data_IF_425922015476
#
_entry.id   IF_425922015476
#
_cell.length_a   1.000
_cell.length_b   1.000
_cell.length_c   1.000
_cell.angle_alpha   90.00
_cell.angle_beta   90.00
_cell.angle_gamma   90.00
#
_symmetry.space_group_name_H-M   'P 1'
#
loop_
_entity.id
_entity.type
_entity.pdbx_description
1 polymer ?
#
# COMPACT_ATOMS: atom_id res chain seq x y z
N UNK A 1 -7.48 18.00 -12.84
CA UNK A 1 -7.04 18.74 -12.13
C UNK A 1 -5.97 18.21 -10.70
N UNK A 2 -4.94 18.26 -10.51
CA UNK A 2 -3.74 17.63 -9.39
C UNK A 2 -4.75 17.97 -8.18
N UNK A 3 -5.29 16.50 -7.78
CA UNK A 3 -5.97 16.83 -6.44
C UNK A 3 -4.94 16.29 -5.16
N UNK A 4 -3.87 16.97 -4.73
CA UNK A 4 -3.11 16.93 -3.35
C UNK A 4 -3.62 17.28 -2.41
N UNK A 5 -3.43 15.99 -1.59
CA UNK A 5 -4.07 16.16 -0.01
C UNK A 5 -4.65 17.38 0.24
N UNK A 6 -5.48 17.91 1.14
CA UNK A 6 -5.67 18.98 1.77
C UNK A 6 -4.70 18.79 3.42
N UNK A 7 -3.80 20.13 3.31
CA UNK A 7 -2.75 19.51 4.45
C UNK A 7 -3.52 19.92 5.75
N UNK A 8 -5.16 20.65 5.84
CA UNK A 8 -5.27 21.10 7.05
C UNK A 8 -6.34 19.62 7.34
N UNK A 9 -6.69 18.74 6.32
CA UNK A 9 -7.04 17.43 6.63
C UNK A 9 -6.33 16.90 7.10
N UNK A 10 -5.15 16.66 7.15
CA UNK A 10 -4.06 15.93 7.74
C UNK A 10 -3.75 16.45 8.70
N UNK A 11 -3.55 17.83 9.28
CA UNK A 11 -3.76 18.24 10.77
C UNK A 11 -5.12 17.76 11.72
N UNK A 12 -5.97 18.00 11.18
CA UNK A 12 -6.96 17.62 11.69
C UNK A 12 -7.07 16.14 12.42
N UNK A 13 -6.66 15.23 11.64
CA UNK A 13 -6.88 13.70 11.76
C UNK A 13 -5.52 13.83 12.90
N UNK A 14 -4.43 14.17 12.63
CA UNK A 14 -2.93 14.19 13.64
C UNK A 14 -3.33 14.47 14.68
N UNK A 15 -4.55 15.05 15.20
CA UNK A 15 -4.81 16.00 16.69
C UNK A 15 -5.55 14.76 16.77
N UNK A 16 -6.45 13.91 16.30
CA UNK A 16 -7.10 12.93 16.99
C UNK A 16 -7.06 11.51 17.29
N UNK A 17 -5.64 11.68 17.32
CA UNK A 17 -5.36 9.91 16.52
C UNK A 17 -3.76 9.58 17.23
N UNK A 18 -3.75 8.72 17.83
CA UNK A 18 -2.50 8.49 18.64
C UNK A 18 -1.83 6.98 17.79
N UNK A 19 -1.98 6.81 16.65
CA UNK A 19 -1.55 6.01 15.93
C UNK A 19 -0.88 6.24 14.24
N UNK A 20 -0.12 5.64 14.01
CA UNK A 20 0.80 5.96 12.71
C UNK A 20 -0.16 6.09 11.99
N UNK A 21 0.13 7.01 10.90
CA UNK A 21 -0.80 6.68 9.55
C UNK A 21 -0.17 7.35 8.69
N UNK A 22 -0.20 7.11 7.59
CA UNK A 22 0.27 6.98 5.89
C UNK A 22 -0.84 8.06 5.00
N UNK A 23 0.18 9.17 4.68
CA UNK A 23 -0.97 9.83 3.45
C UNK A 23 -0.27 9.71 2.17
N UNK A 24 -1.17 9.52 1.35
CA UNK A 24 -1.33 9.44 -0.06
C UNK A 24 -1.95 10.40 -0.92
N UNK A 25 -1.22 10.32 -2.33
CA UNK A 25 -2.10 11.26 -2.95
C UNK A 25 -1.28 12.86 -3.01
N UNK A 26 -1.14 12.96 -4.61
CA UNK A 26 -0.35 14.25 -5.00
C UNK A 26 0.32 14.38 -5.00
N UNK A 27 2.09 13.58 -4.42
CA UNK A 27 3.22 13.91 -3.82
C UNK A 27 4.03 13.66 -4.83
N UNK A 28 5.44 15.03 -5.32
CA UNK A 28 5.51 14.57 -6.70
C UNK A 28 6.81 15.77 -6.44
N UNK A 29 7.10 16.18 -5.20
CA UNK A 29 8.16 16.34 -4.94
C UNK A 29 8.96 16.03 -3.40
N UNK A 30 9.86 16.45 -3.45
CA UNK A 30 9.84 16.30 -1.82
C UNK A 30 9.65 17.88 -1.11
N UNK A 31 9.40 18.98 -1.65
CA UNK A 31 8.61 19.64 -0.90
C UNK A 31 7.29 19.40 -0.51
N UNK A 32 6.49 18.59 -1.98
CA UNK A 32 4.77 18.06 -1.63
C UNK A 32 5.29 17.01 -0.27
N UNK A 33 6.51 15.95 -0.12
CA UNK A 33 6.18 15.28 1.04
C UNK A 33 6.43 15.76 2.40
N UNK A 34 7.77 17.21 2.22
CA UNK A 34 8.02 17.89 3.26
C UNK A 34 6.78 18.59 4.03
N UNK A 35 5.76 19.14 3.71
CA UNK A 35 4.30 19.80 3.71
C UNK A 35 3.52 18.71 4.07
N UNK A 36 3.70 17.56 3.73
CA UNK A 36 2.73 16.50 4.09
C UNK A 36 3.08 15.74 5.60
N UNK A 37 4.02 15.62 5.72
CA UNK A 37 4.99 15.13 7.02
C UNK A 37 4.70 15.75 7.98
N UNK A 38 5.21 17.21 7.45
CA UNK A 38 4.85 18.67 8.76
C UNK A 38 3.53 18.49 9.42
N UNK A 39 2.48 18.73 8.29
CA UNK A 39 1.21 18.49 8.84
C UNK A 39 0.82 17.35 9.53
N UNK A 40 1.82 16.21 9.77
CA UNK A 40 1.38 15.29 11.10
C UNK A 40 2.00 14.14 10.77
N UNK A 41 2.01 13.79 9.71
CA UNK A 41 2.09 11.89 8.75
C UNK A 41 3.04 12.06 8.83
N UNK A 42 3.07 10.33 9.66
CA UNK A 42 4.38 10.01 10.04
C UNK A 42 5.01 9.45 8.61
N UNK A 43 4.15 8.97 7.34
CA UNK A 43 4.80 8.04 6.32
C UNK A 43 4.18 8.92 4.56
N UNK A 44 4.55 8.97 4.21
CA UNK A 44 4.22 9.29 2.60
C UNK A 44 3.72 8.53 1.64
N UNK A 45 2.88 7.91 0.78
CA UNK A 45 2.72 7.37 0.21
C UNK A 45 2.89 7.82 -1.55
N UNK A 46 3.52 6.63 -2.42
CA UNK A 46 3.81 7.64 -3.96
C UNK A 46 3.38 6.05 -4.61
N UNK A 47 2.96 6.56 -5.81
CA UNK A 47 2.87 5.53 -7.02
C UNK A 47 3.12 6.14 -8.21
N UNK A 48 1.88 7.16 -9.05
CA UNK A 48 2.04 7.40 -10.72
C UNK A 48 2.95 7.93 -10.26
N UNK A 49 3.77 9.11 -9.46
CA UNK A 49 4.59 9.73 -9.39
C UNK A 49 6.09 9.27 -9.67
N UNK A 50 5.92 7.88 -8.68
CA UNK A 50 7.36 6.95 -9.06
C UNK A 50 7.68 6.18 -9.61
N UNK A 51 5.99 5.96 -10.57
CA UNK A 51 6.04 5.15 -11.87
C UNK A 51 6.75 5.93 -13.15
N UNK A 52 6.37 7.25 -13.02
CA UNK A 52 6.53 8.75 -13.95
C UNK A 52 8.15 8.73 -13.85
N UNK A 53 8.86 9.01 -12.49
CA UNK A 53 10.42 9.58 -12.18
C UNK A 53 10.76 8.44 -10.89
N UNK A 54 11.35 7.63 -11.16
CA UNK A 54 11.77 6.70 -10.14
C UNK A 54 12.88 7.27 -9.27
N UNK A 55 13.27 8.14 -9.61
CA UNK A 55 14.89 8.74 -8.62
C UNK A 55 13.53 9.47 -7.38
N UNK A 56 12.47 9.87 -7.73
CA UNK A 56 12.06 10.77 -6.22
C UNK A 56 11.80 9.98 -5.25
N UNK A 57 11.42 8.60 -5.49
CA UNK A 57 11.97 7.26 -4.34
C UNK A 57 12.97 7.75 -3.10
N UNK A 58 14.09 7.49 -4.35
CA UNK A 58 15.56 7.92 -3.51
C UNK A 58 15.62 9.59 -3.20
N UNK A 59 15.00 10.43 -3.83
CA UNK A 59 14.97 11.66 -3.31
C UNK A 59 14.34 11.70 -2.00
N UNK A 60 13.18 10.93 -1.87
CA UNK A 60 12.12 11.07 -0.37
C UNK A 60 13.05 10.76 0.63
N UNK A 61 13.65 9.50 0.14
CA UNK A 61 14.61 8.47 1.02
C UNK A 61 15.96 9.16 1.73
N UNK A 62 16.67 9.87 0.88
CA UNK A 62 17.51 10.60 1.23
C UNK A 62 16.94 11.74 2.22
N UNK A 63 15.94 12.54 2.05
CA UNK A 63 15.32 13.92 2.67
C UNK A 63 14.39 13.57 4.00
N UNK A 64 14.05 12.15 4.40
CA UNK A 64 13.35 11.91 5.35
C UNK A 64 13.79 10.83 6.51
N UNK A 65 14.69 9.66 5.38
CA UNK A 65 14.85 8.56 5.53
C UNK A 65 13.44 7.53 4.79
N UNK A 66 14.00 6.14 4.70
CA UNK A 66 13.69 5.74 4.13
C UNK A 66 12.37 4.79 4.73
N UNK A 67 11.94 5.12 5.79
CA UNK A 67 10.69 4.53 7.03
C UNK A 67 9.84 5.37 6.83
N UNK A 68 10.19 6.73 6.56
CA UNK A 68 8.96 7.29 5.84
C UNK A 68 8.08 7.20 4.38
N UNK A 69 8.84 6.15 3.39
CA UNK A 69 8.55 6.45 2.49
C UNK A 69 8.13 5.33 2.10
N UNK A 70 6.57 4.87 1.88
CA UNK A 70 6.09 4.18 1.57
C UNK A 70 5.87 4.03 -0.45
N UNK A 71 5.67 2.66 -0.86
CA UNK A 71 5.67 2.89 -1.86
C UNK A 71 4.27 1.70 -2.86
N UNK A 72 2.86 2.15 -3.22
CA UNK A 72 1.91 1.91 -3.62
C UNK A 72 2.13 1.44 -5.00
N UNK A 73 1.63 -0.01 -5.20
CA UNK A 73 2.08 -0.79 -6.19
C UNK A 73 0.54 -0.92 -7.00
N UNK A 74 -0.18 -0.78 -7.93
CA UNK A 74 -1.00 -0.68 -8.23
C UNK A 74 -1.36 -2.44 -9.33
N UNK A 75 -1.27 -3.38 -9.26
CA UNK A 75 -1.08 -4.50 -9.89
C UNK A 75 -1.88 -5.30 -10.53
N UNK A 76 -2.19 -5.50 -11.72
CA UNK A 76 -2.98 -6.40 -12.32
C UNK A 76 -2.36 -7.26 -13.45
N UNK A 77 -3.02 -8.54 -13.19
CA UNK A 77 -3.06 -9.86 -14.32
C UNK A 77 -3.09 -9.70 -15.36
N UNK A 78 -2.24 -9.26 -16.61
CA UNK A 78 -3.11 -9.29 -18.45
C UNK A 78 -3.29 -11.09 -18.77
N UNK A 79 -3.77 -10.44 -19.74
CA UNK A 79 -3.87 -12.46 -20.53
C UNK A 79 -3.04 -12.90 -20.86
N UNK A 80 -2.30 -12.50 -21.09
CA UNK A 80 -0.91 -13.49 -20.85
C UNK A 80 -0.24 -13.92 -19.56
N UNK A 81 -1.15 -13.61 -18.47
CA UNK A 81 -0.56 -14.55 -17.04
C UNK A 81 0.47 -13.75 -16.51
N UNK A 82 0.76 -12.58 -17.29
CA UNK A 82 1.66 -11.54 -16.45
C UNK A 82 1.08 -10.62 -15.73
N UNK A 83 1.77 -10.75 -14.29
CA UNK A 83 1.49 -9.18 -13.60
C UNK A 83 2.10 -7.61 -13.77
N UNK A 84 1.29 -6.75 -14.27
CA UNK A 84 1.94 -5.36 -14.68
C UNK A 84 1.64 -4.59 -13.94
N UNK A 85 2.18 -3.65 -13.58
CA UNK A 85 1.71 -2.73 -13.02
C UNK A 85 0.96 -1.65 -13.67
N UNK A 86 0.16 -0.86 -12.73
CA UNK A 86 -1.12 0.50 -13.41
C UNK A 86 -0.87 1.85 -12.73
N UNK A 87 -0.96 2.67 -13.73
CA UNK A 87 -0.51 4.17 -13.31
C UNK A 87 -1.92 4.65 -13.39
N UNK A 88 -2.09 5.57 -12.26
CA UNK A 88 -3.46 6.54 -12.33
C UNK A 88 -4.79 5.50 -12.24
N UNK A 89 -4.66 4.15 -11.41
CA UNK A 89 -5.58 3.25 -11.46
C UNK A 89 -6.83 3.79 -10.92
N UNK A 90 -6.85 5.14 -9.91
CA UNK A 90 -8.36 5.48 -9.46
C UNK A 90 -8.71 6.76 -9.96
N UNK A 91 -8.12 6.72 -12.07
CA UNK A 91 -8.81 7.63 -12.50
C UNK A 91 -8.71 7.07 -13.99
N UNK A 92 -10.10 6.43 -14.70
CA UNK A 92 -10.21 5.61 -15.72
C UNK A 92 -10.07 6.61 -17.17
N UNK A 93 -9.92 7.56 -16.83
CA UNK A 93 -9.55 8.64 -18.21
C UNK A 93 -7.92 8.44 -18.42
N UNK A 94 -7.19 8.83 -17.22
CA UNK A 94 -6.04 8.61 -17.10
C UNK A 94 -5.12 7.56 -16.16
N UNK A 95 -5.68 6.02 -16.73
CA UNK A 95 -5.38 4.94 -16.48
C UNK A 95 -4.21 4.85 -17.45
N UNK A 96 -3.19 4.43 -17.30
CA UNK A 96 -1.89 3.58 -18.15
C UNK A 96 -1.22 2.27 -17.79
N UNK A 97 -1.33 2.08 -18.50
CA UNK A 97 -0.45 0.18 -18.32
C UNK A 97 1.15 0.66 -19.22
N UNK A 98 2.15 0.91 -17.85
CA UNK A 98 3.25 0.68 -18.78
C UNK A 98 3.28 -0.36 -18.59
N UNK A 99 4.56 -1.13 -19.68
CA UNK A 99 5.03 -2.40 -19.88
C UNK A 99 6.18 -2.82 -19.28
N UNK A 100 5.77 -2.33 -17.54
CA UNK A 100 7.03 -2.78 -16.16
C UNK A 100 6.05 -3.87 -15.68
N UNK A 101 6.92 -5.00 -15.49
CA UNK A 101 6.07 -6.36 -14.72
C UNK A 101 6.54 -5.86 -12.98
N UNK A 102 5.46 -6.29 -12.42
CA UNK A 102 4.83 -5.92 -11.41
C UNK A 102 5.81 -6.23 -9.94
N UNK A 103 7.16 -7.34 -10.13
CA UNK A 103 8.06 -7.97 -9.52
C UNK A 103 9.08 -7.25 -10.05
N UNK A 104 9.78 -6.65 -10.91
CA UNK A 104 10.79 -6.17 -11.74
C UNK A 104 10.76 -4.31 -11.01
N UNK A 105 9.26 -4.00 -10.53
CA UNK A 105 9.05 -3.16 -10.16
C UNK A 105 9.36 -2.34 -8.61
N UNK A 106 8.73 -3.87 -7.66
CA UNK A 106 8.67 -3.97 -6.24
C UNK A 106 10.23 -3.65 -6.21
N UNK A 107 11.42 -4.76 -7.23
CA UNK A 107 12.60 -4.66 -6.71
C UNK A 107 13.69 -3.46 -7.42
N UNK A 108 13.03 -2.90 -7.94
CA UNK A 108 13.46 -1.73 -8.44
C UNK A 108 13.26 -0.36 -7.17
N UNK A 109 11.68 -0.61 -6.73
CA UNK A 109 11.71 0.61 -5.60
C UNK A 109 12.18 0.32 -4.24
N UNK A 110 12.17 -0.77 -3.71
CA UNK A 110 13.03 -1.28 -2.64
C UNK A 110 14.54 -0.54 -2.64
N UNK A 111 15.42 -0.94 -4.40
CA UNK A 111 16.99 -0.66 -4.40
C UNK A 111 17.08 1.14 -4.30
N UNK A 112 15.77 2.07 -4.58
CA UNK A 112 15.77 2.85 -4.63
C UNK A 112 15.39 3.86 -3.23
N UNK A 113 15.27 2.90 -2.32
CA UNK A 113 14.93 3.18 -0.72
C UNK A 113 13.66 3.35 -0.31
N UNK A 114 12.41 2.45 -1.08
CA UNK A 114 11.43 2.62 -0.51
C UNK A 114 11.41 1.76 1.12
N UNK A 115 10.83 2.29 1.54
CA UNK A 115 11.02 1.58 2.79
C UNK A 115 9.90 0.68 3.43
N UNK A 116 8.89 0.70 2.57
CA UNK A 116 7.59 -0.16 2.79
C UNK A 116 7.12 -0.48 1.14
N UNK A 117 6.50 -1.32 0.77
CA UNK A 117 5.43 -1.54 -0.63
C UNK A 117 4.01 -1.98 0.03
N UNK A 118 3.55 -1.25 -0.51
CA UNK A 118 1.39 -1.73 -0.52
C UNK A 118 1.43 -2.31 -1.84
N UNK A 119 1.38 -3.70 -1.91
CA UNK A 119 1.44 -4.25 -2.90
C UNK A 119 -0.84 -4.11 -2.97
N UNK A 120 -1.38 -3.56 -4.18
CA UNK A 120 -2.90 -3.66 -4.49
C UNK A 120 -2.74 -4.27 -5.63
N UNK A 121 -3.35 -5.92 -5.18
CA UNK A 121 -4.12 -6.78 -6.20
C UNK A 121 -5.54 -6.74 -6.74
N UNK A 122 -5.21 -6.14 -7.98
CA UNK A 122 -6.72 -4.87 -8.48
C UNK A 122 -7.73 -5.94 -8.94
N UNK A 123 -6.98 -6.94 -9.35
CA UNK A 123 -8.04 -8.16 -9.63
C UNK A 123 -8.86 -8.75 -8.59
N UNK A 124 -8.23 -8.50 -7.30
CA UNK A 124 -9.00 -8.81 -6.44
C UNK A 124 -9.82 -7.74 -5.46
N UNK A 125 -9.88 -6.62 -6.14
CA UNK A 125 -9.83 -5.69 -5.66
C UNK A 125 -11.76 -4.89 -5.77
N UNK A 126 -12.46 -4.89 -4.58
CA UNK A 126 -13.58 -4.86 -4.24
C UNK A 126 -14.46 -6.37 -3.91
N UNK A 127 -13.53 -7.15 -4.62
CA UNK A 127 -14.66 -8.54 -5.11
C UNK A 127 -14.97 -9.03 -3.77
N UNK A 128 -14.07 -8.94 -2.44
CA UNK A 128 -14.19 -9.75 -1.10
C UNK A 128 -14.00 -11.06 -1.30
N UNK A 129 -13.50 -11.60 -1.82
CA UNK A 129 -13.18 -13.04 -1.99
C UNK A 129 -11.49 -13.59 -1.50
N UNK A 130 -11.11 -12.99 -0.74
CA UNK A 130 -9.53 -12.52 -0.47
C UNK A 130 -8.56 -11.96 -1.01
N UNK A 131 -7.65 -12.10 -0.52
CA UNK A 131 -6.35 -11.31 -1.44
C UNK A 131 -5.79 -12.55 -2.13
N UNK A 132 -4.92 -11.67 -3.07
CA UNK A 132 -4.53 -12.80 -4.20
C UNK A 132 -2.89 -13.23 -3.91
N UNK A 133 -2.95 -14.32 -3.00
CA UNK A 133 -2.24 -15.23 -2.02
C UNK A 133 -0.94 -14.97 -3.29
N UNK A 134 -1.24 -15.75 -4.44
CA UNK A 134 -0.42 -16.15 -5.76
C UNK A 134 0.71 -15.04 -5.92
N UNK A 135 -0.19 -13.83 -5.86
CA UNK A 135 0.75 -12.67 -6.51
C UNK A 135 1.95 -12.68 -5.18
N UNK A 136 0.82 -12.30 -4.22
CA UNK A 136 1.74 -12.13 -2.74
C UNK A 136 2.87 -12.72 -2.26
N UNK A 137 2.97 -13.86 -2.46
CA UNK A 137 3.77 -15.37 -2.56
C UNK A 137 5.04 -14.79 -3.32
N UNK A 138 4.57 -14.61 -4.42
CA UNK A 138 6.14 -14.07 -5.46
C UNK A 138 6.08 -12.76 -5.23
N UNK A 139 5.09 -11.31 -4.92
CA UNK A 139 5.80 -10.53 -4.31
C UNK A 139 6.97 -10.79 -3.01
N UNK A 140 6.53 -11.77 -1.92
CA UNK A 140 7.28 -12.12 -1.12
C UNK A 140 8.69 -12.16 -1.32
N UNK A 141 8.65 -12.90 -1.86
CA UNK A 141 10.08 -13.99 -2.03
C UNK A 141 11.03 -12.92 -2.68
N UNK A 142 11.04 -11.47 -3.26
CA UNK A 142 11.43 -10.65 -3.55
C UNK A 142 11.84 -9.39 -2.93
N UNK A 143 10.97 -9.47 -2.15
CA UNK A 143 10.36 -7.87 -0.89
C UNK A 143 11.50 -8.39 -0.33
N UNK A 144 12.55 -7.40 0.50
CA UNK A 144 13.19 -7.51 1.73
C UNK A 144 12.20 -6.53 2.94
N UNK A 145 11.83 -5.31 2.40
CA UNK A 145 11.21 -4.31 3.32
C UNK A 145 9.72 -4.97 3.40
N UNK A 146 9.01 -4.15 4.54
CA UNK A 146 7.41 -4.70 4.78
C UNK A 146 6.78 -4.55 3.46
N UNK A 147 5.87 -5.38 3.43
CA UNK A 147 4.88 -6.07 2.51
C UNK A 147 3.69 -5.97 2.81
N UNK A 148 2.77 -5.20 2.59
CA UNK A 148 1.51 -4.85 3.04
C UNK A 148 0.45 -5.21 1.97
N UNK A 149 -0.77 -6.36 2.00
CA UNK A 149 -1.55 -6.44 1.35
C UNK A 149 -2.14 -5.39 1.23
N UNK A 150 -3.15 -5.52 -0.19
CA UNK A 150 -4.03 -4.61 -0.24
C UNK A 150 -5.11 -5.17 -0.87
N UNK A 151 -6.37 -5.25 -1.31
CA UNK A 151 -7.51 -5.73 -2.21
C UNK A 151 -8.08 -7.20 -2.10
N UNK A 152 -9.34 -6.97 -1.80
CA UNK A 152 -9.85 -8.05 -1.69
C UNK A 152 -10.37 -8.94 -0.30
N UNK A 153 -10.65 -8.37 0.58
CA UNK A 153 -10.45 -8.62 2.21
C UNK A 153 -11.90 -8.61 2.14
N UNK A 154 -12.17 -9.61 2.83
CA UNK A 154 -13.99 -9.46 3.37
C UNK A 154 -14.19 -10.39 4.69
N UNK A 155 -13.48 -11.50 4.95
CA UNK A 155 -13.72 -12.43 6.34
C UNK A 155 -12.31 -12.36 7.09
N UNK A 156 -12.32 -12.79 7.99
CA UNK A 156 -11.00 -13.08 9.11
C UNK A 156 -10.03 -13.92 8.55
N UNK A 157 -11.08 -15.04 7.72
CA UNK A 157 -9.73 -16.21 7.33
C UNK A 157 -9.16 -15.38 5.71
N UNK A 158 -9.83 -14.17 5.41
CA UNK A 158 -8.93 -14.02 4.67
C UNK A 158 -7.34 -13.16 4.74
N UNK A 159 -7.67 -12.78 6.14
CA UNK A 159 -6.76 -11.62 6.80
C UNK A 159 -5.64 -13.10 7.32
N UNK A 160 -6.08 -13.71 8.07
CA UNK A 160 -5.35 -15.13 8.54
C UNK A 160 -4.40 -15.39 7.07
N UNK A 161 -5.15 -16.22 6.25
CA UNK A 161 -4.11 -16.75 5.02
C UNK A 161 -3.19 -15.62 4.41
N UNK A 162 -3.79 -13.95 4.60
CA UNK A 162 -2.01 -13.21 4.11
C UNK A 162 -1.42 -13.61 4.81
N UNK A 163 -1.82 -13.41 5.87
CA UNK A 163 0.01 -13.85 7.23
C UNK A 163 0.43 -15.22 7.00
N UNK A 164 -0.48 -15.84 7.28
CA UNK A 164 -0.03 -17.43 7.67
C UNK A 164 0.47 -17.98 6.19
N UNK A 165 0.12 -17.87 4.87
CA UNK A 165 0.25 -18.35 3.60
C UNK A 165 1.29 -17.33 2.75
N UNK A 166 1.51 -16.05 2.85
CA UNK A 166 1.43 -15.65 1.86
C UNK A 166 2.53 -14.28 2.57
N UNK A 167 2.96 -14.61 3.86
CA UNK A 167 3.94 -14.17 4.74
C UNK A 167 4.41 -12.62 4.72
N UNK A 168 3.19 -11.84 5.03
CA UNK A 168 3.35 -10.53 4.63
C UNK A 168 3.20 -9.80 6.39
N UNK A 169 4.02 -8.44 6.36
CA UNK A 169 4.19 -7.99 7.39
C UNK A 169 2.63 -6.86 7.71
N UNK A 170 1.53 -6.89 6.82
CA UNK A 170 0.69 -5.91 6.85
C UNK A 170 -0.60 -6.23 6.22
N UNK A 171 -1.99 -6.19 6.54
CA UNK A 171 -3.21 -6.26 5.30
C UNK A 171 -4.18 -5.19 6.04
N UNK A 172 -4.15 -4.60 4.57
CA UNK A 172 -4.89 -3.64 4.17
C UNK A 172 -6.55 -3.72 3.67
N UNK A 173 -7.55 -3.31 4.34
CA UNK A 173 -8.88 -3.38 3.99
C UNK A 173 -9.59 -2.00 3.85
N UNK A 174 -10.25 -1.73 2.94
CA UNK A 174 -10.89 -0.21 3.37
C UNK A 174 -12.71 -1.17 3.22
N UNK A 175 -13.13 -1.56 2.73
CA UNK A 175 -14.68 -1.52 2.71
C UNK A 175 -14.93 -2.90 3.24
N UNK A 176 -14.68 -3.71 4.07
CA UNK A 176 -15.26 -4.30 5.42
C UNK A 176 -15.17 -3.82 6.25
N UNK A 177 -14.25 -2.75 6.80
CA UNK A 177 -13.89 -1.67 8.12
C UNK A 177 -15.51 -0.79 8.10
N UNK A 178 -15.23 -0.03 6.89
CA UNK A 178 -16.32 0.98 6.48
C UNK A 178 -17.65 0.75 6.55
N UNK A 179 -18.31 -0.43 6.24
CA UNK A 179 -19.21 -0.88 6.00
C UNK A 179 -19.89 -2.02 7.63
N UNK A 180 -18.97 -2.27 8.75
CA UNK A 180 -18.55 -2.57 9.93
C UNK A 180 -19.08 -3.90 10.08
N UNK A 181 -18.82 -4.69 8.53
CA UNK A 181 -19.32 -6.19 8.18
C UNK A 181 -18.02 -6.73 9.23
N UNK A 182 -17.02 -5.88 9.52
CA UNK A 182 -15.95 -6.68 10.53
C UNK A 182 -15.46 -5.71 11.07
N UNK A 183 -15.21 -5.56 12.91
CA UNK A 183 -14.73 -5.04 13.41
C UNK A 183 -13.13 -5.17 13.78
N UNK A 184 -12.18 -4.44 13.93
CA UNK A 184 -10.73 -4.59 14.04
C UNK A 184 -10.32 -4.93 15.29
N UNK A 185 -11.43 -5.16 16.56
CA UNK A 185 -11.10 -5.81 17.77
C UNK A 185 -11.44 -7.15 17.59
N UNK A 186 -12.46 -7.56 16.54
CA UNK A 186 -12.96 -8.83 16.96
C UNK A 186 -11.93 -9.51 16.19
N UNK A 187 -11.28 -8.72 14.51
CA UNK A 187 -10.57 -9.62 13.95
C UNK A 187 -9.36 -9.77 14.70
N UNK A 188 -8.59 -9.36 15.36
CA UNK A 188 -7.07 -8.93 16.05
C UNK A 188 -7.71 -9.90 16.89
N UNK A 189 -8.61 -10.28 18.07
CA UNK A 189 -9.05 -11.44 18.73
C UNK A 189 -8.88 -12.88 18.19
N UNK A 190 -9.87 -13.27 16.98
CA UNK A 190 -9.71 -14.07 15.99
C UNK A 190 -8.28 -14.46 15.78
N UNK A 191 -7.72 -13.19 14.77
CA UNK A 191 -6.00 -13.77 14.39
C UNK A 191 -5.50 -14.00 15.66
N UNK A 192 -5.38 -13.69 16.67
CA UNK A 192 -4.75 -13.91 18.22
C UNK A 192 -4.65 -15.94 18.38
N UNK A 193 -6.18 -15.92 18.25
CA UNK A 193 -6.55 -17.03 18.57
C UNK A 193 -6.21 -18.09 17.37
N UNK A 194 -5.56 -17.90 16.57
CA UNK A 194 -5.27 -18.64 15.26
C UNK A 194 -3.67 -18.28 14.95
N UNK A 195 -2.90 -18.13 16.20
CA UNK A 195 -1.61 -18.08 16.28
C UNK A 195 -0.39 -16.82 15.77
N UNK A 196 -1.68 -16.32 15.22
CA UNK A 196 -1.05 -14.70 14.33
C UNK A 196 -0.82 -13.82 15.65
N UNK A 197 0.49 -13.58 15.73
CA UNK A 197 0.96 -12.36 16.61
C UNK A 197 0.28 -10.82 15.93
N UNK A 198 -0.36 -10.28 16.95
CA UNK A 198 -1.23 -9.26 16.67
C UNK A 198 -1.39 -8.25 17.88
N UNK A 199 -0.96 -6.88 17.88
CA UNK A 199 -1.10 -5.76 18.83
C UNK A 199 -2.72 -6.16 19.20
N UNK A 200 -3.09 -6.40 20.46
CA UNK A 200 -4.09 -6.52 21.41
C UNK A 200 -4.61 -4.94 22.35
#
# INVERSE_FOLDING_TARGET
>A
QNRTVDRAWVERVAREIDIPFCVAGGIRSVGDARAVLNAGADKISVNSPALERPALIGELAAAFGVQCVVVGVDSLRDDDGEWRVRQYAGDPSRALVPQRRTLDWIEEAQWRGAGEIVLNCMGSDGVRRGYDLEQLRAARAICRIPLIASGGAGTCEHFHAAFAEADVDGALAASVFHSGDLRIPELKAWLHAQGIVVRL
#
